data_IF_371603332547
#
_entry.id   IF_371603332547
#
_cell.length_a   1.000
_cell.length_b   1.000
_cell.length_c   1.000
_cell.angle_alpha   90.00
_cell.angle_beta   90.00
_cell.angle_gamma   90.00
#
_symmetry.space_group_name_H-M   'P 1'
#
loop_
_entity.id
_entity.type
_entity.pdbx_description
1 polymer ?
#
# COMPACT_ATOMS: atom_id res chain seq x y z
N UNK A 1 0.50 5.06 -54.69
CA UNK A 1 0.08 6.60 -53.95
C UNK A 1 -1.28 6.23 -53.00
N UNK A 2 -1.98 5.84 -53.39
CA UNK A 2 -3.40 5.60 -52.24
C UNK A 2 -3.29 4.61 -51.36
N UNK A 3 -2.06 3.92 -52.18
CA UNK A 3 -1.99 2.85 -51.01
C UNK A 3 -1.05 2.90 -49.57
N UNK A 4 0.02 3.86 -50.30
CA UNK A 4 0.75 4.43 -48.90
C UNK A 4 0.01 5.10 -47.79
N UNK A 5 -1.53 5.67 -48.06
CA UNK A 5 -2.07 6.63 -47.09
C UNK A 5 -3.12 5.58 -46.90
N UNK A 6 -3.34 4.16 -46.62
CA UNK A 6 -3.83 3.30 -45.66
C UNK A 6 -2.72 2.74 -44.75
N UNK A 7 -1.70 2.52 -45.41
CA UNK A 7 -0.37 2.18 -43.81
C UNK A 7 -0.65 2.97 -42.84
N UNK A 8 -0.57 4.17 -43.33
CA UNK A 8 -0.53 5.08 -42.25
C UNK A 8 -1.76 5.04 -40.88
N UNK A 9 -2.79 4.31 -41.57
CA UNK A 9 -4.44 4.65 -40.22
C UNK A 9 -3.97 3.53 -39.84
N UNK A 10 -3.65 2.25 -40.33
CA UNK A 10 -3.35 1.11 -39.01
C UNK A 10 -1.96 1.37 -38.42
N UNK A 11 -0.70 2.32 -38.47
CA UNK A 11 -0.15 2.95 -37.23
C UNK A 11 -0.72 3.32 -35.89
N UNK A 12 -1.71 4.36 -36.54
CA UNK A 12 -2.74 5.36 -35.56
C UNK A 12 -3.06 4.20 -34.80
N UNK A 13 -3.81 3.74 -35.31
CA UNK A 13 -4.59 2.49 -34.49
C UNK A 13 -4.13 1.70 -33.68
N UNK A 14 -2.64 1.10 -33.58
CA UNK A 14 -2.27 0.22 -32.88
C UNK A 14 -2.00 0.99 -31.47
N UNK A 15 -1.54 2.24 -31.94
CA UNK A 15 -1.19 3.26 -30.87
C UNK A 15 -1.79 3.78 -29.51
N UNK A 16 -2.81 3.39 -30.27
CA UNK A 16 -3.98 4.42 -29.24
C UNK A 16 -4.57 3.23 -28.18
N UNK A 17 -4.63 1.80 -28.81
CA UNK A 17 -4.61 0.91 -27.98
C UNK A 17 -3.98 0.79 -26.74
N UNK A 18 -2.65 0.71 -26.95
CA UNK A 18 -1.86 0.85 -25.49
C UNK A 18 -2.36 1.94 -24.75
N UNK A 19 -2.75 2.94 -24.92
CA UNK A 19 -2.76 3.77 -24.25
C UNK A 19 -3.84 3.40 -22.97
N UNK A 20 -4.99 2.67 -24.09
CA UNK A 20 -5.92 3.05 -22.91
C UNK A 20 -6.02 1.78 -21.62
N UNK A 21 -4.44 1.16 -21.92
CA UNK A 21 -4.59 -0.03 -20.77
C UNK A 21 -3.85 0.17 -19.66
N UNK A 22 -3.35 1.29 -19.37
CA UNK A 22 -2.85 1.45 -18.58
C UNK A 22 -3.58 2.85 -17.36
N UNK A 23 -4.41 3.02 -18.07
CA UNK A 23 -5.55 3.68 -16.75
C UNK A 23 -6.43 3.10 -16.09
N UNK A 24 -6.56 2.00 -16.11
CA UNK A 24 -7.64 1.37 -15.70
C UNK A 24 -6.93 0.39 -14.58
N UNK A 25 -5.65 0.68 -13.94
CA UNK A 25 -5.26 0.23 -12.66
C UNK A 25 -4.82 0.75 -11.77
N UNK A 26 -6.04 0.35 -10.45
CA UNK A 26 -5.65 1.33 -9.29
C UNK A 26 -4.68 0.95 -8.60
N UNK A 27 -3.65 1.59 -7.25
CA UNK A 27 -2.64 1.23 -6.81
C UNK A 27 -2.31 0.03 -6.24
N UNK A 28 -3.88 -0.39 -5.59
CA UNK A 28 -4.26 -1.21 -4.89
C UNK A 28 -4.23 -2.79 -5.49
N UNK A 29 -4.33 -2.73 -7.09
CA UNK A 29 -4.08 -3.47 -7.95
C UNK A 29 -2.92 -4.02 -8.40
N UNK A 30 -2.02 -2.89 -8.36
CA UNK A 30 -0.67 -3.40 -9.09
C UNK A 30 0.59 -3.10 -7.72
N UNK A 31 -0.09 -3.17 -6.56
CA UNK A 31 0.62 -3.62 -5.23
C UNK A 31 1.82 -2.25 -5.52
N UNK A 32 0.92 -1.43 -5.31
CA UNK A 32 1.65 -0.22 -5.24
C UNK A 32 2.30 0.30 -3.51
N UNK A 33 1.40 -0.46 -2.95
CA UNK A 33 2.03 -0.64 -1.17
C UNK A 33 2.67 -1.21 -0.84
N UNK A 34 3.07 -2.20 -1.98
CA UNK A 34 4.22 -2.98 -1.33
C UNK A 34 5.58 -2.39 -1.16
N UNK A 35 6.31 -2.36 -0.26
CA UNK A 35 7.76 -2.10 -0.23
C UNK A 35 8.06 -2.02 1.20
N UNK A 36 9.27 -1.15 1.20
CA UNK A 36 9.25 -0.55 2.77
C UNK A 36 9.03 0.72 3.20
N UNK A 37 8.79 1.33 3.81
CA UNK A 37 8.47 2.49 4.89
C UNK A 37 9.26 3.00 5.93
N UNK A 38 10.01 3.52 6.61
CA UNK A 38 10.58 4.19 7.36
C UNK A 38 10.65 5.22 7.63
N UNK A 39 10.13 5.12 9.57
CA UNK A 39 10.36 6.42 10.27
C UNK A 39 9.92 5.95 11.50
N UNK A 40 9.13 6.86 12.34
CA UNK A 40 8.67 6.49 13.73
C UNK A 40 7.82 5.33 13.93
N UNK A 41 8.51 4.26 14.51
CA UNK A 41 7.31 2.69 15.20
C UNK A 41 7.14 3.06 16.36
N UNK A 42 6.04 2.35 16.96
CA UNK A 42 5.99 1.86 18.61
C UNK A 42 5.16 0.66 18.59
N UNK A 43 4.77 -0.12 19.69
CA UNK A 43 4.57 -0.98 20.19
C UNK A 43 4.00 -1.03 21.36
N UNK A 44 3.15 -1.58 22.01
CA UNK A 44 2.64 -1.69 23.56
C UNK A 44 2.03 -2.44 24.13
N UNK A 45 2.10 -3.18 24.70
CA UNK A 45 1.39 -4.39 25.08
C UNK A 45 1.81 -4.97 26.74
N UNK A 46 0.69 -4.58 27.72
CA UNK A 46 0.92 -5.33 29.18
C UNK A 46 2.38 -4.29 29.29
N UNK A 47 2.39 -3.34 29.59
CA UNK A 47 3.83 -2.48 30.18
C UNK A 47 4.91 -2.67 29.31
N UNK A 48 4.69 -3.32 28.15
CA UNK A 48 5.78 -3.76 27.48
C UNK A 48 5.72 -2.18 26.15
N UNK A 49 7.00 -1.99 26.10
CA UNK A 49 6.92 -0.58 24.81
C UNK A 49 8.11 -0.53 24.36
N UNK A 50 7.91 -0.59 22.96
CA UNK A 50 9.34 -0.73 22.02
C UNK A 50 8.82 0.60 21.15
N UNK A 51 10.27 1.61 20.87
CA UNK A 51 9.91 2.78 19.81
C UNK A 51 10.98 2.73 19.38
N UNK A 52 11.02 3.29 18.02
CA UNK A 52 12.34 3.63 17.58
C UNK A 52 11.78 4.54 16.26
N UNK A 53 13.00 5.73 16.31
CA UNK A 53 12.71 6.65 15.13
C UNK A 53 13.13 6.51 13.73
N UNK A 54 13.55 4.83 13.75
CA UNK A 54 14.29 4.20 12.44
C UNK A 54 13.57 3.41 12.08
N UNK A 55 12.83 3.40 12.70
CA UNK A 55 11.96 1.87 12.43
C UNK A 55 11.67 1.57 10.52
N UNK A 56 11.67 0.47 10.49
CA UNK A 56 11.08 -0.07 8.95
C UNK A 56 10.00 -0.78 9.07
N UNK A 57 8.89 -0.87 8.13
CA UNK A 57 7.75 -1.50 8.01
C UNK A 57 8.09 -2.06 6.93
N UNK A 58 7.96 -3.16 6.79
CA UNK A 58 7.58 -3.85 4.83
C UNK A 58 6.54 -4.47 4.83
N UNK A 59 6.18 -4.02 3.96
CA UNK A 59 4.74 -3.87 3.56
C UNK A 59 4.86 -5.34 1.93
N UNK A 60 4.04 -6.49 2.17
CA UNK A 60 4.03 -7.20 0.89
C UNK A 60 1.92 -7.60 1.40
N UNK A 61 1.82 -8.58 -0.05
CA UNK A 61 0.92 -8.41 -0.78
C UNK A 61 0.48 -10.08 -0.54
N UNK A 62 -0.57 -10.55 -0.26
CA UNK A 62 -0.78 -12.09 -0.11
C UNK A 62 -2.57 -11.98 -0.16
N UNK A 63 -2.62 -12.57 -1.39
CA UNK A 63 -3.71 -12.55 -2.56
C UNK A 63 -4.71 -11.00 -2.17
N UNK A 64 -5.76 -10.63 -1.29
CA UNK A 64 -5.97 -9.60 -1.36
C UNK A 64 -5.90 -8.84 -0.19
N UNK A 65 -4.84 -9.75 0.14
CA UNK A 65 -4.72 -8.72 2.09
C UNK A 65 -3.03 -8.26 2.16
N UNK A 66 -2.89 -7.76 3.24
CA UNK A 66 -1.70 -7.07 2.99
C UNK A 66 -1.19 -7.00 4.59
N UNK A 67 0.03 -7.30 4.78
CA UNK A 67 1.12 -7.66 5.71
C UNK A 67 2.29 -6.69 6.06
N UNK A 68 2.02 -6.19 7.72
CA UNK A 68 3.17 -5.24 7.66
C UNK A 68 4.43 -5.77 8.62
N UNK A 69 5.25 -6.06 8.34
CA UNK A 69 6.42 -6.75 9.01
C UNK A 69 6.78 -5.84 9.87
N UNK A 70 7.27 -5.27 11.48
CA UNK A 70 8.07 -4.60 11.82
C UNK A 70 9.50 -5.40 12.20
N UNK A 71 10.26 -4.48 12.01
CA UNK A 71 11.26 -5.08 12.76
C UNK A 71 11.13 -4.40 14.30
N UNK A 72 12.61 -4.78 14.93
CA UNK A 72 12.45 -4.35 16.36
C UNK A 72 12.01 -4.93 17.45
N UNK A 73 11.82 -6.54 16.97
CA UNK A 73 11.01 -7.07 17.80
C UNK A 73 9.43 -6.68 17.99
N UNK A 74 9.19 -6.16 17.07
CA UNK A 74 7.55 -5.78 16.93
C UNK A 74 6.78 -6.94 16.71
N UNK A 75 5.73 -7.35 16.93
CA UNK A 75 4.92 -8.60 16.59
C UNK A 75 4.38 -7.91 14.97
N UNK A 76 4.29 -8.63 13.76
CA UNK A 76 3.65 -8.35 12.59
C UNK A 76 2.37 -7.94 12.66
N UNK A 77 1.53 -7.46 11.71
CA UNK A 77 0.34 -7.47 11.57
C UNK A 77 0.32 -8.02 10.08
N UNK A 78 -0.80 -8.71 10.10
CA UNK A 78 -1.39 -9.63 9.28
C UNK A 78 -2.67 -9.48 8.52
N UNK A 79 -3.23 -9.75 7.63
CA UNK A 79 -4.61 -10.26 6.84
C UNK A 79 -5.50 -8.48 6.90
N UNK A 80 -4.46 -7.55 6.55
CA UNK A 80 -5.22 -6.18 6.29
C UNK A 80 -5.73 -5.73 5.36
N UNK A 81 -7.26 -5.93 4.87
CA UNK A 81 -7.42 -5.38 3.72
C UNK A 81 -7.98 -4.04 3.71
N UNK A 82 -8.00 -3.38 2.74
CA UNK A 82 -8.11 -1.64 2.46
C UNK A 82 -9.34 -1.20 1.60
N UNK A 83 -9.71 -0.18 1.57
CA UNK A 83 -10.77 0.53 0.95
C UNK A 83 -10.23 1.99 0.48
N UNK A 84 -10.81 2.24 -0.67
CA UNK A 84 -10.21 3.42 -1.08
C UNK A 84 -10.59 4.55 -0.16
N UNK A 85 -9.85 5.65 0.47
CA UNK A 85 -10.70 6.47 0.81
C UNK A 85 -9.90 8.09 0.22
N UNK A 86 -9.59 7.76 -1.16
CA UNK A 86 -9.16 9.24 -1.96
C UNK A 86 -8.21 8.82 -2.81
N UNK A 87 -7.61 9.54 -3.70
CA UNK A 87 -7.35 9.56 -4.90
C UNK A 87 -6.04 8.70 -5.24
N UNK A 88 -5.37 8.38 -4.13
CA UNK A 88 -4.34 7.04 -4.15
C UNK A 88 -4.07 6.80 -2.54
N UNK A 89 -5.31 7.01 -1.87
CA UNK A 89 -4.79 7.03 -0.16
C UNK A 89 -6.37 5.91 0.00
N UNK A 90 -5.80 4.67 0.66
CA UNK A 90 -6.38 3.69 1.37
C UNK A 90 -6.46 3.68 2.62
N UNK A 91 -7.59 3.28 3.48
CA UNK A 91 -7.69 2.84 4.77
C UNK A 91 -8.23 1.72 5.00
N UNK A 92 -7.48 0.62 6.21
CA UNK A 92 -7.85 -0.20 6.35
C UNK A 92 -9.29 -0.45 6.86
N UNK A 93 -9.59 -1.70 6.97
CA UNK A 93 -10.70 -1.69 7.02
C UNK A 93 -11.37 -3.13 7.34
N UNK A 94 -11.80 -3.45 7.99
CA UNK A 94 -12.42 -5.22 9.05
C UNK A 94 -12.39 -5.07 10.62
N UNK A 95 -12.24 -6.20 11.14
CA UNK A 95 -12.29 -6.35 12.78
C UNK A 95 -11.08 -5.84 12.94
N UNK A 96 -10.94 -5.66 14.01
CA UNK A 96 -9.91 -4.79 15.11
C UNK A 96 -8.57 -4.43 13.94
N UNK A 97 -8.57 -4.82 12.81
CA UNK A 97 -7.30 -3.74 12.26
C UNK A 97 -7.59 -2.58 11.48
N UNK A 98 -8.72 -1.76 11.74
CA UNK A 98 -9.06 -0.13 11.52
C UNK A 98 -7.89 0.56 12.08
N UNK A 99 -7.38 1.44 11.52
CA UNK A 99 -6.53 2.84 12.13
C UNK A 99 -5.00 2.42 10.91
N UNK A 100 -5.28 2.15 9.94
CA UNK A 100 -4.19 1.95 8.95
C UNK A 100 -4.65 2.56 8.33
N UNK A 101 -3.30 4.31 7.44
CA UNK A 101 -3.74 4.42 6.74
C UNK A 101 -2.40 4.63 6.09
N UNK A 102 -2.76 4.54 4.49
CA UNK A 102 -1.63 4.20 3.40
C UNK A 102 -1.56 4.47 1.84
N UNK A 103 -0.66 5.37 1.34
CA UNK A 103 -0.62 5.80 -0.13
C UNK A 103 0.79 5.35 -0.50
N UNK A 104 0.90 5.43 -1.71
CA UNK A 104 2.04 4.99 -2.16
C UNK A 104 3.76 5.72 -1.94
N UNK A 105 3.17 6.63 -0.68
CA UNK A 105 5.17 7.09 0.17
C UNK A 105 4.36 7.49 1.24
N UNK A 106 3.48 7.30 1.63
CA UNK A 106 3.51 7.44 3.64
C UNK A 106 2.53 6.24 3.53
N UNK A 107 2.81 6.04 4.96
CA UNK A 107 1.99 4.63 5.89
C UNK A 107 1.88 5.42 7.80
N UNK A 108 0.80 5.68 7.51
CA UNK A 108 0.51 5.86 9.04
C UNK A 108 -0.40 4.79 9.49
N UNK A 109 -0.66 4.54 10.97
CA UNK A 109 -1.02 3.83 11.71
C UNK A 109 -1.29 4.10 12.95
N UNK A 110 -2.64 3.86 13.28
CA UNK A 110 -2.89 3.78 15.07
C UNK A 110 -3.62 2.37 15.18
N UNK A 111 -3.21 1.21 15.66
CA UNK A 111 -3.78 0.31 15.96
C UNK A 111 -3.84 -0.80 17.02
N UNK A 112 -5.17 -0.81 17.59
CA UNK A 112 -5.16 -1.70 18.79
C UNK A 112 -5.97 -2.36 18.32
N UNK A 113 -5.51 -3.78 19.23
CA UNK A 113 -6.41 -5.62 19.29
C UNK A 113 -5.00 -6.03 20.36
N UNK A 114 -6.54 -6.40 20.84
CA UNK A 114 -5.91 -7.47 22.11
C UNK A 114 -5.13 -7.19 23.30
N UNK A 115 -5.38 -5.74 23.20
CA UNK A 115 -4.75 -5.05 24.21
C UNK A 115 -2.94 -4.52 23.62
N UNK A 116 -2.86 -4.88 23.06
CA UNK A 116 -1.88 -3.93 21.93
C UNK A 116 -1.97 -3.39 21.13
N UNK A 117 -1.10 -1.94 21.28
CA UNK A 117 -1.09 -0.91 20.29
C UNK A 117 -0.19 -0.62 19.37
N UNK A 118 -0.17 -0.49 17.99
CA UNK A 118 0.89 -0.28 17.20
C UNK A 118 0.53 1.23 16.41
N UNK A 119 1.38 1.82 16.53
CA UNK A 119 1.58 3.45 15.78
C UNK A 119 2.50 3.42 14.87
N UNK A 120 2.34 3.82 13.98
CA UNK A 120 3.36 4.49 13.00
C UNK A 120 3.74 5.49 11.99
N UNK A 121 4.55 6.02 11.61
CA UNK A 121 4.14 7.27 11.18
C UNK A 121 5.71 7.30 9.71
N UNK A 122 5.70 6.84 9.27
CA UNK A 122 6.23 6.32 7.71
C UNK A 122 6.42 7.00 6.66
N UNK A 123 7.37 7.30 5.57
CA UNK A 123 7.13 7.54 4.14
C UNK A 123 8.26 6.89 3.63
N UNK A 124 8.06 6.60 2.53
CA UNK A 124 9.48 5.85 1.47
C UNK A 124 9.40 6.75 0.18
#
# INVERSE_FOLDING_TARGET
MKKAIRIFSLLLIATTIMIACKKDTDPASKDLFVGTYKGSVSYSKDGNNITSSDGKITVSKVGETYNFFFGNNIPDITGVKFEKSGDNSYVSVGSGLTGIKIDESTLKMFVTKDGATWTADCTR
#
